data_IF_936347420814
#
_entry.id   IF_936347420814
#
_cell.length_a   1.000
_cell.length_b   1.000
_cell.length_c   1.000
_cell.angle_alpha   90.00
_cell.angle_beta   90.00
_cell.angle_gamma   90.00
#
_symmetry.space_group_name_H-M   'P 1'
#
loop_
_entity.id
_entity.type
_entity.pdbx_description
1 polymer ?
#
# COMPACT_ATOMS: atom_id res chain seq x y z
N UNK A 1 0.22 -1.19 -26.41
CA UNK A 1 -1.18 -0.64 -27.20
C UNK A 1 -1.15 0.60 -26.29
N UNK A 2 -1.87 1.48 -27.34
CA UNK A 2 -1.77 3.08 -26.43
C UNK A 2 -2.06 2.85 -25.13
N UNK A 3 -3.34 2.43 -24.56
CA UNK A 3 -3.61 2.29 -23.27
C UNK A 3 -2.39 2.00 -22.07
N UNK A 4 -1.51 1.21 -22.75
CA UNK A 4 -0.02 0.60 -22.11
C UNK A 4 0.67 1.45 -22.17
N UNK A 5 0.82 2.45 -23.12
CA UNK A 5 1.73 3.62 -23.05
C UNK A 5 1.41 5.18 -22.62
N UNK A 6 0.22 5.41 -22.72
CA UNK A 6 0.04 6.77 -22.53
C UNK A 6 -1.16 6.85 -20.77
N UNK A 7 -0.40 6.91 -19.51
CA UNK A 7 -0.88 6.94 -18.44
C UNK A 7 -1.59 8.59 -18.15
N UNK A 8 -3.54 8.05 -18.17
CA UNK A 8 -4.00 9.48 -17.65
C UNK A 8 -3.20 9.87 -15.94
N UNK A 9 -2.81 11.59 -16.01
CA UNK A 9 -2.61 12.11 -14.63
C UNK A 9 -4.64 11.62 -14.14
N UNK A 10 -4.05 11.59 -12.41
CA UNK A 10 -5.00 11.62 -11.40
C UNK A 10 -6.70 12.16 -11.57
N UNK A 11 -7.66 11.75 -11.59
CA UNK A 11 -9.05 12.53 -12.00
C UNK A 11 -9.35 13.09 -13.91
N UNK A 12 -8.58 12.35 -14.42
CA UNK A 12 -8.61 12.84 -15.69
C UNK A 12 -8.72 11.23 -16.67
N UNK A 13 -9.12 10.50 -15.98
CA UNK A 13 -8.87 9.29 -16.58
C UNK A 13 -10.38 8.94 -17.50
N UNK A 14 -11.55 9.48 -17.12
CA UNK A 14 -12.26 9.23 -18.15
C UNK A 14 -12.43 10.62 -18.85
N UNK A 15 -11.80 11.98 -19.37
CA UNK A 15 -11.78 12.93 -20.25
C UNK A 15 -11.04 11.89 -21.08
N UNK A 16 -9.66 11.07 -20.60
CA UNK A 16 -8.23 11.24 -21.14
C UNK A 16 -9.10 9.57 -22.23
N UNK A 17 -9.95 8.66 -21.24
CA UNK A 17 -10.27 7.68 -22.08
C UNK A 17 -11.18 8.04 -23.07
N UNK A 18 -12.02 8.53 -23.20
CA UNK A 18 -13.14 9.44 -23.96
C UNK A 18 -12.64 10.06 -25.00
N UNK A 19 -11.59 10.68 -24.63
CA UNK A 19 -10.76 11.54 -25.93
C UNK A 19 -10.54 10.38 -26.74
N UNK A 20 -9.65 9.42 -26.05
CA UNK A 20 -8.90 8.24 -26.84
C UNK A 20 -10.07 7.52 -27.91
N UNK A 21 -11.05 7.33 -27.10
CA UNK A 21 -11.95 6.63 -27.70
C UNK A 21 -11.40 5.03 -28.15
N UNK A 22 -11.80 4.49 -29.14
CA UNK A 22 -11.39 3.20 -30.06
C UNK A 22 -9.66 3.46 -30.13
N UNK A 23 -9.07 4.57 -30.35
CA UNK A 23 -7.76 5.04 -30.41
C UNK A 23 -6.86 4.09 -29.25
N UNK A 24 -7.42 3.90 -28.42
CA UNK A 24 -7.01 3.47 -26.93
C UNK A 24 -6.06 1.54 -27.41
N UNK A 25 -6.74 1.14 -28.56
CA UNK A 25 -6.29 -0.19 -29.28
C UNK A 25 -5.17 -0.34 -30.22
N UNK A 26 -5.08 0.84 -30.57
CA UNK A 26 -3.89 1.39 -31.81
C UNK A 26 -2.94 0.59 -31.17
N UNK A 27 -1.81 0.03 -32.09
CA UNK A 27 -0.84 -0.60 -31.84
C UNK A 27 0.15 0.75 -32.73
N UNK A 28 1.07 1.18 -31.52
CA UNK A 28 2.46 1.75 -31.47
C UNK A 28 3.46 1.37 -33.02
N UNK A 29 3.55 1.43 -33.74
CA UNK A 29 5.02 0.61 -34.33
C UNK A 29 5.99 1.74 -35.04
N UNK A 30 7.44 0.92 -34.84
CA UNK A 30 8.38 2.12 -35.42
C UNK A 30 8.19 3.30 -36.33
N UNK A 31 7.71 2.13 -37.69
CA UNK A 31 7.77 2.60 -38.89
C UNK A 31 6.25 1.79 -39.49
N UNK A 32 6.65 2.39 -40.92
CA UNK A 32 5.57 2.32 -41.69
C UNK A 32 5.90 0.81 -42.56
N UNK A 33 7.48 0.35 -41.97
CA UNK A 33 7.40 -0.95 -42.94
C UNK A 33 7.42 -1.95 -41.84
N UNK A 34 7.22 -1.30 -40.75
CA UNK A 34 6.69 -2.56 -39.42
C UNK A 34 5.62 -2.73 -39.53
N UNK A 35 4.77 -1.46 -39.51
CA UNK A 35 2.77 -1.24 -39.78
C UNK A 35 2.86 -2.14 -40.62
N UNK A 36 3.56 -2.00 -42.11
CA UNK A 36 3.33 -3.14 -43.28
C UNK A 36 3.26 -4.16 -43.35
N UNK A 37 4.54 -4.94 -42.51
CA UNK A 37 4.91 -6.15 -41.71
C UNK A 37 3.79 -7.10 -41.07
N UNK A 38 3.31 -5.62 -40.24
CA UNK A 38 2.45 -6.28 -38.96
C UNK A 38 0.44 -6.93 -39.83
N UNK A 39 0.52 -5.18 -40.48
CA UNK A 39 -0.80 -5.80 -41.68
C UNK A 39 -0.76 -7.15 -42.57
N UNK A 40 0.55 -7.45 -43.14
CA UNK A 40 0.52 -8.53 -43.57
C UNK A 40 0.70 -9.50 -43.00
N UNK A 41 0.90 -10.06 -41.89
CA UNK A 41 0.89 -11.29 -40.69
C UNK A 41 -0.52 -10.89 -40.09
N UNK A 42 -1.07 -10.42 -40.06
CA UNK A 42 -2.48 -10.48 -39.81
C UNK A 42 -3.29 -10.50 -41.24
N UNK A 43 -3.22 -10.73 -41.53
CA UNK A 43 -4.68 -11.25 -43.22
C UNK A 43 -3.85 -12.48 -43.47
N UNK A 44 -2.35 -13.11 -43.24
CA UNK A 44 -1.59 -14.11 -43.54
C UNK A 44 -2.67 -15.04 -42.23
N UNK A 45 -2.34 -14.98 -41.76
CA UNK A 45 -2.81 -15.89 -40.38
C UNK A 45 -4.54 -15.35 -40.35
N UNK A 46 -5.43 -15.08 -40.77
CA UNK A 46 -6.87 -14.70 -40.50
C UNK A 46 -6.82 -13.91 -38.82
N UNK A 47 -6.00 -13.33 -38.99
CA UNK A 47 -5.84 -12.43 -36.80
C UNK A 47 -6.73 -11.51 -36.96
N UNK A 48 -7.96 -10.58 -37.80
CA UNK A 48 -8.31 -10.04 -37.54
C UNK A 48 -7.86 -8.59 -38.03
N UNK A 49 -8.36 -7.45 -37.75
CA UNK A 49 -8.10 -6.00 -38.18
C UNK A 49 -7.68 -4.79 -36.99
N UNK A 50 -6.31 -4.37 -36.89
CA UNK A 50 -5.82 -3.69 -36.31
C UNK A 50 -5.01 -2.31 -36.65
N UNK A 51 -5.24 -0.93 -35.79
CA UNK A 51 -4.74 -0.28 -36.28
C UNK A 51 -3.35 0.20 -35.86
N UNK A 52 -2.83 0.68 -37.07
CA UNK A 52 -0.94 0.59 -36.25
C UNK A 52 -0.63 1.85 -36.57
N UNK A 53 -0.03 2.92 -35.93
CA UNK A 53 0.80 4.24 -35.60
C UNK A 53 2.20 4.29 -35.90
N UNK A 54 2.56 3.95 -37.36
CA UNK A 54 3.87 4.26 -37.59
C UNK A 54 4.20 5.56 -36.73
N UNK A 55 5.43 5.71 -36.05
CA UNK A 55 6.02 6.65 -34.60
C UNK A 55 6.53 7.92 -36.44
N UNK A 56 7.22 7.41 -37.51
CA UNK A 56 8.10 8.01 -38.07
C UNK A 56 6.71 8.92 -39.28
N UNK A 57 6.09 8.89 -38.96
CA UNK A 57 4.98 9.41 -40.27
C UNK A 57 4.12 9.99 -39.32
N UNK A 58 3.64 10.29 -37.87
CA UNK A 58 2.88 10.72 -37.22
C UNK A 58 3.08 12.02 -36.72
N UNK A 59 2.01 13.34 -37.56
CA UNK A 59 2.61 14.68 -36.93
C UNK A 59 1.24 14.96 -35.73
N UNK A 60 2.39 15.77 -34.72
CA UNK A 60 1.48 16.02 -34.07
C UNK A 60 0.31 16.89 -34.49
N UNK A 61 -0.68 16.85 -33.87
CA UNK A 61 -1.83 17.99 -33.42
C UNK A 61 -1.71 19.32 -32.82
N UNK A 62 -1.89 20.43 -32.55
CA UNK A 62 -2.12 21.68 -31.78
C UNK A 62 -3.55 22.08 -32.22
N UNK A 63 -4.36 23.19 -31.39
CA UNK A 63 -4.98 23.71 -31.38
C UNK A 63 -3.85 25.23 -31.66
N UNK A 64 -4.61 25.61 -32.47
CA UNK A 64 -4.25 27.31 -33.01
C UNK A 64 -3.88 28.43 -32.06
N UNK A 65 -3.13 29.30 -32.02
CA UNK A 65 -2.41 30.32 -30.64
C UNK A 65 -4.17 30.82 -30.57
N UNK A 66 -4.78 31.55 -31.41
CA UNK A 66 -5.65 32.33 -31.73
C UNK A 66 -6.65 31.62 -30.60
N UNK A 67 -7.05 30.14 -30.83
CA UNK A 67 -8.43 29.67 -30.65
C UNK A 67 -7.86 29.29 -29.35
N UNK A 68 -6.18 28.64 -28.28
CA UNK A 68 -5.73 28.54 -27.22
C UNK A 68 -6.26 29.64 -26.48
N UNK A 69 -5.67 31.13 -26.94
CA UNK A 69 -6.26 32.29 -26.11
C UNK A 69 -7.51 32.19 -25.79
N UNK A 70 -8.83 32.16 -27.26
CA UNK A 70 -10.26 32.25 -26.62
C UNK A 70 -10.57 31.10 -25.35
N UNK A 71 -9.54 29.94 -25.57
CA UNK A 71 -9.98 28.54 -25.00
C UNK A 71 -10.27 29.13 -23.36
N UNK A 72 -8.79 29.54 -22.99
CA UNK A 72 -7.72 30.31 -21.75
C UNK A 72 -8.60 31.37 -21.19
N UNK A 73 -9.64 31.78 -21.69
CA UNK A 73 -10.56 32.65 -21.33
C UNK A 73 -12.14 31.92 -20.92
N UNK A 74 -11.94 31.14 -21.51
CA UNK A 74 -13.65 30.44 -21.27
C UNK A 74 -13.48 29.46 -19.59
N UNK A 75 -14.65 30.00 -18.96
CA UNK A 75 -14.34 29.40 -17.68
C UNK A 75 -14.94 27.83 -17.61
N UNK A 76 -14.06 26.81 -17.18
CA UNK A 76 -14.02 25.31 -16.58
C UNK A 76 -13.41 24.86 -18.04
N UNK A 77 -12.49 25.81 -18.68
CA UNK A 77 -11.22 25.27 -19.50
C UNK A 77 -10.31 25.28 -18.60
N UNK A 78 -9.41 23.46 -18.55
CA UNK A 78 -8.75 23.38 -17.83
C UNK A 78 -7.46 22.40 -18.62
N UNK A 79 -7.28 22.60 -20.36
CA UNK A 79 -5.92 22.27 -21.00
C UNK A 79 -6.27 21.38 -22.25
N UNK A 80 -5.40 20.97 -23.23
CA UNK A 80 -5.34 20.21 -23.91
C UNK A 80 -5.22 18.75 -23.42
N UNK A 81 -5.93 17.52 -24.17
CA UNK A 81 -5.96 16.37 -23.31
C UNK A 81 -4.27 15.78 -23.08
N UNK A 82 -3.56 16.62 -23.73
CA UNK A 82 -2.22 15.90 -23.99
C UNK A 82 -1.34 15.92 -22.69
N UNK A 83 -1.64 17.28 -22.48
CA UNK A 83 -1.10 17.90 -20.82
C UNK A 83 -1.88 17.23 -19.77
N UNK A 84 -2.83 15.92 -19.89
CA UNK A 84 -3.15 15.18 -18.76
C UNK A 84 -2.39 13.80 -18.86
N UNK A 85 -1.44 13.32 -19.66
CA UNK A 85 -0.82 12.19 -19.67
C UNK A 85 0.27 12.14 -19.62
N UNK A 86 0.87 11.23 -18.45
CA UNK A 86 2.01 10.48 -18.50
C UNK A 86 2.71 9.82 -19.07
N UNK A 87 3.90 9.87 -20.11
CA UNK A 87 4.24 8.62 -21.44
C UNK A 87 6.21 8.91 -21.11
N UNK A 88 6.46 7.96 -21.32
CA UNK A 88 8.43 7.96 -21.55
C UNK A 88 8.16 8.64 -22.65
N UNK A 89 9.33 9.92 -22.85
CA UNK A 89 9.95 10.64 -23.66
C UNK A 89 8.88 10.86 -25.44
N UNK A 90 9.96 9.31 -25.87
CA UNK A 90 9.43 8.77 -27.25
C UNK A 90 8.22 8.75 -27.86
N UNK A 91 7.29 8.79 -26.80
CA UNK A 91 6.06 8.48 -27.26
C UNK A 91 5.21 10.19 -26.91
N UNK A 92 5.94 11.06 -26.90
CA UNK A 92 5.30 12.52 -26.42
C UNK A 92 4.74 12.78 -28.38
N UNK A 93 5.24 12.45 -29.37
CA UNK A 93 4.99 12.55 -30.42
C UNK A 93 3.09 11.82 -30.96
N UNK A 94 3.42 10.76 -30.11
CA UNK A 94 2.10 10.20 -30.27
C UNK A 94 0.96 10.38 -29.45
N UNK A 95 0.83 10.75 -28.48
CA UNK A 95 0.01 11.73 -27.28
C UNK A 95 -0.25 13.05 -28.65
N UNK A 96 0.74 13.95 -28.82
CA UNK A 96 0.33 14.84 -29.27
C UNK A 96 -0.05 14.61 -30.89
N UNK A 97 -0.05 13.65 -31.67
CA UNK A 97 -0.60 13.32 -32.43
C UNK A 97 -2.28 13.04 -32.05
N UNK A 98 -2.81 12.29 -31.54
CA UNK A 98 -4.31 11.84 -31.02
C UNK A 98 -5.03 13.06 -29.55
N UNK A 99 -4.04 13.98 -29.36
CA UNK A 99 -4.80 14.64 -27.96
C UNK A 99 -4.31 15.73 -28.75
N UNK A 100 -3.33 16.13 -28.94
CA UNK A 100 -3.18 17.66 -28.42
C UNK A 100 -4.14 18.47 -29.30
N UNK A 101 -4.77 18.44 -29.73
CA UNK A 101 -6.05 18.76 -30.34
C UNK A 101 -7.43 18.98 -29.71
N UNK A 102 -7.72 18.24 -28.63
CA UNK A 102 -8.75 17.64 -28.25
C UNK A 102 -8.42 18.25 -26.63
N UNK A 103 -9.78 19.46 -26.92
CA UNK A 103 -9.77 20.07 -25.57
C UNK A 103 -10.55 19.73 -23.78
N UNK A 104 -10.15 19.98 -22.68
CA UNK A 104 -10.60 19.43 -21.39
C UNK A 104 -11.43 20.49 -21.17
N UNK A 105 -12.23 20.21 -20.60
CA UNK A 105 -13.11 21.17 -19.77
C UNK A 105 -14.12 20.45 -18.50
N UNK A 106 -14.57 20.82 -17.44
CA UNK A 106 -14.55 20.47 -16.10
C UNK A 106 -16.17 20.04 -16.41
N UNK A 107 -17.38 20.60 -16.78
CA UNK A 107 -18.40 19.68 -16.99
C UNK A 107 -18.86 20.64 -18.43
N UNK A 108 -20.13 19.62 -18.60
CA UNK A 108 -20.77 19.50 -19.72
C UNK A 108 -21.11 21.70 -20.48
N UNK A 109 -21.48 21.87 -19.54
CA UNK A 109 -22.36 23.25 -19.53
C UNK A 109 -21.58 23.66 -20.16
N UNK A 110 -19.84 24.10 -19.63
CA UNK A 110 -18.75 24.74 -19.85
C UNK A 110 -17.81 24.19 -21.05
N UNK A 111 -18.33 22.53 -22.06
CA UNK A 111 -17.46 22.48 -22.87
C UNK A 111 -18.24 22.88 -24.13
N UNK A 112 -20.02 23.02 -23.98
CA UNK A 112 -20.58 23.38 -25.05
C UNK A 112 -20.80 25.35 -25.57
N UNK A 113 -20.42 25.58 -24.26
CA UNK A 113 -19.85 27.00 -24.62
C UNK A 113 -18.83 27.01 -25.30
N UNK A 114 -17.49 26.73 -24.53
CA UNK A 114 -16.15 26.50 -25.43
C UNK A 114 -16.57 26.07 -27.00
N UNK A 115 -17.19 25.04 -27.36
CA UNK A 115 -17.59 24.69 -28.65
C UNK A 115 -18.22 25.70 -29.26
N UNK A 116 -19.05 26.34 -28.55
CA UNK A 116 -19.33 27.62 -29.38
C UNK A 116 -18.60 28.86 -29.93
N UNK A 117 -17.27 28.94 -28.84
CA UNK A 117 -16.78 30.12 -28.68
C UNK A 117 -15.44 29.68 -29.95
N UNK A 118 -15.54 28.21 -30.46
CA UNK A 118 -14.20 27.42 -31.22
C UNK A 118 -14.88 27.33 -31.99
N UNK A 119 -16.26 27.52 -33.19
CA UNK A 119 -17.02 27.49 -33.89
C UNK A 119 -17.07 26.07 -33.94
N UNK A 120 -16.90 25.12 -33.03
CA UNK A 120 -17.12 23.34 -32.97
C UNK A 120 -15.94 22.75 -33.87
N UNK A 121 -15.03 23.43 -33.84
CA UNK A 121 -13.68 23.33 -34.73
C UNK A 121 -12.42 22.16 -33.70
N UNK A 122 -12.87 21.68 -32.58
CA UNK A 122 -12.27 21.06 -31.49
C UNK A 122 -13.28 20.12 -31.09
N UNK A 123 -12.55 18.72 -30.91
CA UNK A 123 -13.09 17.56 -29.75
C UNK A 123 -13.16 18.58 -28.38
N UNK A 124 -14.27 18.19 -27.53
CA UNK A 124 -14.13 18.74 -26.25
C UNK A 124 -14.57 17.37 -25.47
N UNK A 125 -13.88 17.12 -24.10
CA UNK A 125 -14.19 16.16 -23.30
C UNK A 125 -14.44 16.75 -21.80
N UNK A 126 -15.28 16.16 -21.34
CA UNK A 126 -15.13 17.01 -19.79
C UNK A 126 -14.67 15.85 -18.98
N UNK A 127 -14.67 16.10 -17.29
CA UNK A 127 -13.86 15.29 -16.28
C UNK A 127 -15.20 14.43 -16.13
N UNK A 128 -16.32 14.14 -16.23
CA UNK A 128 -17.53 13.16 -15.93
C UNK A 128 -17.36 12.00 -17.98
N UNK A 129 -16.47 12.50 -18.37
CA UNK A 129 -16.31 11.73 -19.95
C UNK A 129 -17.56 12.10 -21.13
N UNK A 130 -18.43 12.85 -20.88
CA UNK A 130 -19.22 13.60 -21.74
C UNK A 130 -17.91 14.36 -23.46
N UNK A 131 -18.69 14.25 -24.56
CA UNK A 131 -18.01 14.73 -25.54
C UNK A 131 -19.12 15.65 -26.22
N UNK A 132 -18.51 16.88 -26.47
CA UNK A 132 -19.12 17.69 -27.79
C UNK A 132 -17.94 17.55 -28.56
N UNK A 133 -18.64 16.66 -29.51
CA UNK A 133 -18.06 16.65 -30.72
C UNK A 133 -17.29 17.67 -32.01
N UNK A 134 -16.32 17.44 -32.74
CA UNK A 134 -16.35 18.41 -33.73
C UNK A 134 -17.57 18.24 -34.60
N UNK A 135 -18.29 19.77 -34.89
CA UNK A 135 -19.33 20.07 -35.57
C UNK A 135 -20.62 19.85 -34.89
N UNK A 136 -20.53 19.64 -33.66
CA UNK A 136 -21.81 20.14 -32.69
C UNK A 136 -22.52 19.23 -32.15
N UNK A 137 -22.03 17.58 -32.45
CA UNK A 137 -22.71 16.03 -31.68
C UNK A 137 -22.16 16.33 -30.52
N UNK A 138 -23.47 15.73 -29.47
CA UNK A 138 -22.67 15.28 -27.96
C UNK A 138 -22.71 13.69 -27.92
N UNK A 139 -21.79 13.31 -27.02
CA UNK A 139 -22.17 12.01 -26.53
C UNK A 139 -22.20 12.00 -25.29
N UNK A 140 -23.30 11.89 -24.12
CA UNK A 140 -22.77 11.82 -22.93
C UNK A 140 -23.58 10.95 -21.92
N UNK A 141 -23.60 10.79 -20.87
CA UNK A 141 -24.21 9.88 -20.03
C UNK A 141 -23.69 8.90 -19.42
N UNK A 142 -24.42 8.35 -18.23
CA UNK A 142 -23.37 7.18 -16.82
C UNK A 142 -23.65 5.60 -17.89
N UNK A 143 -22.50 5.42 -18.10
CA UNK A 143 -21.80 4.13 -18.71
C UNK A 143 -21.93 3.54 -17.23
N UNK A 144 -22.41 2.53 -16.95
CA UNK A 144 -22.38 1.85 -15.94
C UNK A 144 -20.98 1.18 -16.09
N UNK A 145 -19.78 1.53 -15.07
CA UNK A 145 -18.97 1.09 -15.38
C UNK A 145 -18.00 0.69 -16.44
N UNK A 146 -18.34 1.91 -17.05
CA UNK A 146 -16.93 1.98 -17.96
C UNK A 146 -15.59 1.37 -18.01
N UNK A 147 -15.20 -0.06 -17.94
CA UNK A 147 -14.12 -0.81 -17.28
C UNK A 147 -13.23 -0.59 -18.89
N UNK A 148 -12.77 1.17 -18.86
CA UNK A 148 -11.76 1.25 -20.21
C UNK A 148 -10.44 0.11 -19.84
N UNK A 149 -9.73 -0.24 -20.89
CA UNK A 149 -8.39 -0.93 -20.62
C UNK A 149 -7.29 0.26 -19.38
N UNK A 150 -7.72 1.22 -19.73
CA UNK A 150 -6.59 2.22 -19.12
C UNK A 150 -7.68 2.78 -17.42
N UNK A 151 -8.25 2.49 -17.05
CA UNK A 151 -9.00 2.00 -15.81
C UNK A 151 -8.52 1.05 -15.23
N UNK A 152 -8.72 -0.24 -15.98
CA UNK A 152 -8.33 -1.64 -15.48
C UNK A 152 -6.79 -2.07 -15.27
N UNK A 153 -5.89 -1.16 -16.11
CA UNK A 153 -4.71 -0.94 -15.96
C UNK A 153 -4.28 -0.49 -14.32
N UNK A 154 -4.56 0.67 -14.06
CA UNK A 154 -4.89 1.52 -12.82
C UNK A 154 -5.21 0.88 -11.47
N UNK A 155 -6.29 0.18 -11.75
CA UNK A 155 -6.46 -0.73 -10.87
C UNK A 155 -5.74 -1.89 -10.29
N UNK A 156 -5.35 -2.62 -11.38
CA UNK A 156 -4.97 -3.53 -11.59
C UNK A 156 -3.07 -3.45 -10.97
N UNK A 157 -2.52 -2.30 -11.10
CA UNK A 157 -1.38 -1.35 -10.56
C UNK A 157 -0.83 -1.08 -9.31
N UNK A 158 -2.66 -0.01 -8.83
CA UNK A 158 -2.97 0.23 -7.55
C UNK A 158 -3.26 -1.48 -6.26
N UNK A 159 -3.96 -2.54 -6.53
CA UNK A 159 -3.64 -3.73 -6.46
C UNK A 159 -2.71 -4.63 -6.33
N UNK A 160 -1.87 -4.27 -7.26
CA UNK A 160 -0.47 -4.83 -7.13
C UNK A 160 0.33 -4.26 -5.92
N UNK A 161 0.25 -3.02 -5.74
CA UNK A 161 1.65 -2.39 -5.34
C UNK A 161 0.72 -2.56 -3.57
N UNK A 162 -0.49 -2.13 -3.68
CA UNK A 162 -1.24 -2.68 -1.85
C UNK A 162 -1.11 -4.12 -1.69
N UNK A 163 -1.10 -5.00 -2.48
CA UNK A 163 -0.69 -6.66 -2.20
C UNK A 163 0.69 -6.69 -1.51
N UNK A 164 1.72 -5.90 -2.29
CA UNK A 164 2.96 -6.13 -2.49
C UNK A 164 3.17 -5.59 -0.48
N UNK A 165 2.58 -4.24 -0.15
CA UNK A 165 2.70 -3.51 1.12
C UNK A 165 1.94 -4.78 2.05
N UNK A 166 1.01 -5.58 1.80
CA UNK A 166 0.42 -6.50 2.76
C UNK A 166 1.57 -7.38 2.70
N UNK A 167 2.27 -8.31 1.57
CA UNK A 167 3.06 -8.87 2.04
C UNK A 167 4.32 -8.97 2.93
N UNK A 168 4.63 -7.49 2.52
CA UNK A 168 5.85 -7.23 4.00
C UNK A 168 5.48 -6.97 5.04
N UNK A 169 3.99 -6.82 5.39
CA UNK A 169 3.50 -6.87 6.59
C UNK A 169 3.49 -8.07 7.36
N UNK A 170 2.97 -9.30 6.54
CA UNK A 170 2.71 -10.20 7.01
C UNK A 170 4.13 -10.99 7.39
N UNK A 171 5.02 -10.50 6.38
CA UNK A 171 6.52 -10.85 6.96
C UNK A 171 7.00 -10.29 7.94
N UNK A 172 6.79 -9.35 8.36
CA UNK A 172 7.16 -8.60 9.73
C UNK A 172 6.79 -9.70 10.92
N UNK A 173 4.97 -9.06 10.66
CA UNK A 173 4.38 -10.13 11.73
C UNK A 173 4.69 -11.40 12.07
N UNK A 174 4.95 -12.31 11.24
CA UNK A 174 5.76 -13.67 11.07
C UNK A 174 6.74 -14.10 12.12
N UNK A 175 8.32 -12.70 11.43
CA UNK A 175 9.53 -12.57 12.10
C UNK A 175 8.89 -12.19 13.88
N UNK A 176 8.55 -11.40 13.83
CA UNK A 176 7.77 -10.96 15.50
C UNK A 176 7.09 -12.04 16.34
N UNK A 177 6.21 -12.58 15.41
CA UNK A 177 5.49 -13.97 16.16
C UNK A 177 6.65 -14.96 16.47
N UNK A 178 7.21 -15.17 15.34
CA UNK A 178 8.20 -16.03 16.12
C UNK A 178 9.55 -16.00 16.74
N UNK A 179 10.03 -14.75 17.01
CA UNK A 179 10.77 -14.02 17.88
C UNK A 179 10.01 -14.20 19.24
N UNK A 180 8.70 -13.87 19.60
CA UNK A 180 7.71 -14.15 20.56
C UNK A 180 7.91 -14.78 21.44
N UNK A 181 7.51 -15.90 20.11
CA UNK A 181 7.52 -17.83 21.10
C UNK A 181 8.68 -18.37 21.16
N UNK A 182 9.79 -18.05 20.57
CA UNK A 182 10.98 -18.37 21.16
C UNK A 182 11.37 -17.83 22.44
N UNK A 183 11.20 -16.80 22.09
CA UNK A 183 11.34 -16.09 24.24
C UNK A 183 10.26 -16.65 24.87
N UNK A 184 8.87 -16.79 24.48
CA UNK A 184 8.03 -17.13 25.80
C UNK A 184 8.52 -18.88 25.89
N UNK A 185 9.11 -19.66 25.04
CA UNK A 185 10.03 -21.16 25.29
C UNK A 185 10.91 -20.75 26.10
N UNK A 186 12.10 -19.78 26.12
CA UNK A 186 13.18 -19.81 26.87
C UNK A 186 12.32 -19.29 28.74
N UNK A 187 11.71 -18.29 28.33
CA UNK A 187 11.60 -18.37 29.84
C UNK A 187 10.45 -19.49 30.38
N UNK A 188 9.56 -20.00 29.72
CA UNK A 188 9.32 -21.06 30.35
C UNK A 188 9.97 -22.27 31.16
N UNK A 189 11.27 -22.61 29.78
CA UNK A 189 12.63 -23.53 30.36
C UNK A 189 12.78 -22.92 31.93
N UNK A 190 13.07 -21.90 31.68
CA UNK A 190 13.79 -20.84 32.68
C UNK A 190 12.65 -20.55 34.36
N UNK A 191 11.59 -20.55 33.93
CA UNK A 191 10.59 -20.99 35.46
C UNK A 191 10.40 -22.56 35.75
N UNK A 192 10.77 -23.32 34.88
CA UNK A 192 10.53 -24.79 34.83
C UNK A 192 11.88 -24.97 36.11
N UNK A 193 13.45 -24.51 35.36
CA UNK A 193 14.59 -24.57 36.20
C UNK A 193 14.83 -24.18 37.70
N UNK A 194 13.74 -22.65 37.84
CA UNK A 194 13.75 -22.60 38.60
C UNK A 194 13.19 -22.85 40.18
N UNK A 195 11.63 -23.63 39.87
CA UNK A 195 11.12 -24.76 40.37
C UNK A 195 11.41 -25.54 41.23
N UNK A 196 12.76 -26.19 40.33
CA UNK A 196 13.61 -27.00 40.89
C UNK A 196 14.37 -26.84 41.47
N UNK A 197 14.95 -25.60 41.65
CA UNK A 197 16.12 -25.03 42.58
C UNK A 197 15.20 -24.55 43.18
N UNK A 198 13.54 -23.93 43.56
CA UNK A 198 13.74 -23.56 44.75
C UNK A 198 12.92 -24.87 45.33
N UNK A 199 12.19 -26.00 45.27
CA UNK A 199 12.16 -27.21 45.72
C UNK A 199 13.23 -27.62 46.12
N UNK A 200 14.39 -27.51 46.03
CA UNK A 200 15.65 -28.23 46.03
C UNK A 200 15.96 -27.56 47.05
N UNK A 201 16.09 -26.21 47.75
CA UNK A 201 16.88 -25.30 48.50
C UNK A 201 15.60 -25.33 49.32
N UNK A 202 14.13 -25.38 49.41
CA UNK A 202 12.81 -25.68 50.56
C UNK A 202 12.98 -27.34 51.32
N UNK A 203 13.40 -28.06 50.26
CA UNK A 203 14.02 -29.57 51.38
C UNK A 203 15.04 -29.17 51.79
N UNK A 204 16.22 -28.42 51.26
CA UNK A 204 17.57 -28.11 52.52
C UNK A 204 17.32 -27.45 53.79
N UNK A 205 16.80 -26.60 53.62
CA UNK A 205 15.58 -25.71 54.58
C UNK A 205 15.20 -26.65 55.72
N UNK A 206 14.47 -27.49 54.92
CA UNK A 206 13.42 -28.33 56.15
C UNK A 206 14.42 -29.18 57.01
N UNK A 207 15.30 -30.13 55.89
CA UNK A 207 16.13 -30.98 56.63
C UNK A 207 17.29 -29.65 57.98
N UNK A 208 17.71 -28.99 57.20
CA UNK A 208 18.56 -27.78 58.83
C UNK A 208 17.54 -27.31 59.65
N UNK A 209 16.00 -27.29 59.76
CA UNK A 209 15.37 -27.02 60.76
C UNK A 209 14.87 -27.74 61.43
N UNK A 210 14.89 -29.17 61.02
CA UNK A 210 14.38 -30.40 62.08
C UNK A 210 15.79 -30.68 62.66
N UNK A 211 16.81 -30.68 62.06
CA UNK A 211 18.22 -30.51 62.46
C UNK A 211 18.66 -29.94 63.68
N UNK A 212 17.82 -28.78 63.93
CA UNK A 212 18.52 -27.18 64.59
C UNK A 212 17.22 -27.69 65.59
N UNK A 213 16.19 -27.99 65.75
CA UNK A 213 14.86 -28.04 66.87
C UNK A 213 15.28 -29.45 67.46
N UNK A 214 16.00 -30.42 66.61
CA UNK A 214 16.46 -31.66 67.43
C UNK A 214 17.81 -31.14 69.08
N UNK A 215 19.01 -30.15 67.84
CA UNK A 215 19.56 -30.10 69.10
C UNK A 215 19.40 -28.88 70.16
N UNK A 216 18.18 -28.25 69.84
CA UNK A 216 17.96 -27.39 70.85
C UNK A 216 17.12 -28.33 71.77
N UNK A 217 16.43 -29.26 71.48
CA UNK A 217 15.26 -30.22 72.60
C UNK A 217 16.42 -30.73 72.87
N UNK A 218 17.76 -31.30 72.41
CA UNK A 218 19.33 -32.00 73.16
C UNK A 218 19.52 -31.13 74.28
N UNK A 219 19.90 -29.85 73.62
CA UNK A 219 20.53 -28.99 75.17
C UNK A 219 19.46 -28.95 75.82
N UNK A 220 18.36 -28.80 75.65
CA UNK A 220 16.96 -28.15 76.76
C UNK A 220 17.55 -29.26 77.77
N UNK A 221 17.50 -30.38 77.82
CA UNK A 221 18.42 -32.00 78.16
C UNK A 221 19.14 -31.94 79.10
N UNK A 222 20.07 -31.23 78.60
CA UNK A 222 21.62 -31.12 79.30
C UNK A 222 21.93 -30.03 80.04
N UNK A 223 21.39 -29.26 79.41
CA UNK A 223 21.21 -27.97 80.92
C UNK A 223 20.14 -27.92 82.04
N UNK A 224 21.04 -28.68 82.94
CA UNK A 224 20.52 -27.95 84.35
C UNK A 224 20.26 -26.82 84.96
N UNK A 225 19.16 -26.57 84.68
CA UNK A 225 18.91 -25.14 86.02
C UNK A 225 19.51 -23.90 86.12
N UNK A 226 20.30 -23.17 85.18
CA UNK A 226 20.57 -22.08 85.33
C UNK A 226 19.99 -21.19 84.16
N UNK A 227 18.63 -20.95 84.07
CA UNK A 227 18.05 -19.99 83.25
C UNK A 227 18.41 -18.41 83.48
N UNK A 228 19.84 -17.95 82.68
CA UNK A 228 19.43 -16.60 82.67
C UNK A 228 18.90 -16.02 81.56
N UNK A 229 17.59 -16.10 81.64
CA UNK A 229 16.35 -16.01 80.69
C UNK A 229 16.58 -14.37 80.24
N UNK A 230 17.66 -13.80 79.03
CA UNK A 230 17.58 -12.86 78.08
C UNK A 230 17.76 -12.39 76.88
N UNK A 231 19.25 -13.44 76.37
CA UNK A 231 19.87 -12.70 75.08
C UNK A 231 19.89 -14.04 73.96
N UNK A 232 18.60 -14.94 74.49
CA UNK A 232 18.31 -15.89 72.96
C UNK A 232 17.43 -15.67 72.49
N UNK A 233 16.28 -15.02 73.18
CA UNK A 233 14.75 -14.73 72.63
C UNK A 233 15.37 -13.64 71.26
N UNK A 234 16.20 -12.59 71.47
CA UNK A 234 16.27 -11.48 70.32
C UNK A 234 16.75 -11.95 69.19
N UNK A 235 18.05 -13.05 69.32
CA UNK A 235 18.28 -13.43 68.12
C UNK A 235 17.72 -14.25 67.43
N UNK A 236 16.85 -15.27 68.37
CA UNK A 236 15.71 -15.93 67.52
C UNK A 236 14.64 -15.09 67.20
N UNK A 237 14.23 -13.98 67.58
CA UNK A 237 13.11 -13.22 66.72
C UNK A 237 13.76 -11.99 65.19
N UNK A 238 15.24 -11.72 65.34
CA UNK A 238 15.45 -11.17 64.32
C UNK A 238 16.04 -12.36 63.14
N UNK A 239 15.88 -13.44 63.80
CA UNK A 239 16.05 -14.34 62.61
C UNK A 239 14.81 -14.94 61.78
N UNK A 240 13.92 -14.42 62.40
CA UNK A 240 12.57 -14.43 62.54
C UNK A 240 11.87 -13.77 61.48
N UNK A 241 12.05 -12.41 62.09
CA UNK A 241 11.79 -11.23 61.02
C UNK A 241 12.96 -11.02 59.85
N UNK A 242 13.95 -11.22 59.94
CA UNK A 242 14.90 -11.65 58.39
C UNK A 242 14.22 -12.68 57.63
N UNK A 243 13.90 -13.73 58.22
CA UNK A 243 13.29 -14.85 56.88
C UNK A 243 12.04 -14.54 56.80
N UNK A 244 11.08 -13.53 57.23
CA UNK A 244 9.89 -12.79 57.05
C UNK A 244 9.82 -12.13 55.93
N UNK A 245 10.95 -11.03 55.98
CA UNK A 245 11.42 -9.82 54.89
C UNK A 245 11.59 -10.95 53.86
N UNK A 246 12.90 -11.59 53.55
CA UNK A 246 13.18 -12.53 52.26
C UNK A 246 11.97 -13.25 51.83
N UNK A 247 10.79 -13.58 52.59
CA UNK A 247 9.76 -14.33 51.91
C UNK A 247 8.76 -13.49 51.21
N UNK A 248 8.87 -12.07 51.87
CA UNK A 248 8.16 -10.97 51.55
C UNK A 248 8.19 -10.47 50.02
N UNK A 249 9.92 -10.26 49.86
CA UNK A 249 10.34 -10.29 48.44
C UNK A 249 10.56 -11.31 47.64
N UNK A 250 9.84 -12.57 47.73
CA UNK A 250 10.07 -13.70 46.62
C UNK A 250 8.65 -13.32 46.35
N UNK A 251 7.53 -13.46 47.32
CA UNK A 251 5.99 -13.05 46.92
C UNK A 251 5.92 -11.68 45.68
N UNK A 252 6.59 -10.43 45.87
CA UNK A 252 6.55 -9.81 45.28
C UNK A 252 7.99 -9.51 43.69
N UNK A 253 7.89 -10.99 43.51
CA UNK A 253 8.68 -11.21 42.26
C UNK A 253 7.88 -11.87 41.53
#
# INVERSE_FOLDING_TARGET
VISELLVPVENYENAVSNALGGAMYHIVAADERAARGAISFLKKNKGGRATFLPMNVLKPRFISKEHLFIAEHCEGFLGCADAFIECEERYTPVAKALLGNVLVADQLEHANELAKRLQYGYKIVTLDGDIVHRGGSMTGGTSKGSTTPMNVQRELKRVKESLEGQYMQVSNLRSQYQALNSRKENQSTQMVQLRIAFAQLDSVLQVKRNKYESLCADYDQLAPEDKEENDQNDLADELIVAISSIHSKIDDL
#
